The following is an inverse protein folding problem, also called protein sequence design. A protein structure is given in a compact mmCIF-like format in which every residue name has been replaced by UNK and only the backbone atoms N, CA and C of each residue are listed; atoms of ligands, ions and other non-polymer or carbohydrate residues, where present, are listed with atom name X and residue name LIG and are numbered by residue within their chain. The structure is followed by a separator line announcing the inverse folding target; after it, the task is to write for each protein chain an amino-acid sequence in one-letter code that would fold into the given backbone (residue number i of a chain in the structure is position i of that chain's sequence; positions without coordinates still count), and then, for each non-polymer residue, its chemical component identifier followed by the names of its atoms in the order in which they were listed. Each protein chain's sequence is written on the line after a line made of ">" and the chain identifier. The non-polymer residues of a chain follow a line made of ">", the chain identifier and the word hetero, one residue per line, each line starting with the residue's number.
data_IF_421982332799
#
_entry.id   IF_421982332799
#
_cell.length_a   1.000
_cell.length_b   1.000
_cell.length_c   1.000
_cell.angle_alpha   90.00
_cell.angle_beta   90.00
_cell.angle_gamma   90.00
#
_symmetry.space_group_name_H-M   'P 1'
#
loop_
_entity.id
_entity.type
_entity.pdbx_description
1 polymer ?
#
# COMPACT_ATOMS: atom_id res chain seq x y z
N UNK A 1 -22.36 -3.44 33.34
CA UNK A 1 -21.37 -3.31 34.94
C UNK A 1 -19.98 -3.15 34.47
N UNK A 2 -19.28 -2.62 35.49
CA UNK A 2 -17.89 -2.63 35.79
C UNK A 2 -17.21 -3.75 36.17
N UNK A 3 -16.37 -4.18 34.87
CA UNK A 3 -15.55 -5.43 35.44
C UNK A 3 -14.45 -5.47 36.23
N UNK A 4 -14.12 -3.81 36.70
CA UNK A 4 -13.13 -3.73 37.45
C UNK A 4 -13.50 -3.12 38.78
N UNK A 5 -14.75 -3.10 39.00
CA UNK A 5 -15.34 -2.19 40.32
C UNK A 5 -14.77 -2.36 41.21
N UNK A 6 -14.67 -3.86 41.88
CA UNK A 6 -14.47 -4.47 42.83
C UNK A 6 -13.67 -3.73 44.29
N UNK A 7 -12.81 -2.61 43.69
CA UNK A 7 -12.16 -1.41 44.87
C UNK A 7 -13.03 -0.50 45.26
N UNK A 8 -13.64 0.07 44.47
CA UNK A 8 -14.02 1.63 44.19
C UNK A 8 -15.46 1.33 44.58
N UNK A 9 -15.06 2.67 45.55
CA UNK A 9 -16.45 3.28 46.42
C UNK A 9 -17.34 4.10 45.94
N UNK A 10 -16.99 4.50 44.66
CA UNK A 10 -17.52 6.09 43.83
C UNK A 10 -17.84 5.33 42.68
N UNK A 11 -18.80 5.64 41.52
CA UNK A 11 -18.84 5.50 40.03
C UNK A 11 -17.79 6.65 39.68
N UNK A 12 -17.53 6.43 38.57
CA UNK A 12 -16.68 6.82 37.53
C UNK A 12 -17.44 8.31 37.08
N UNK A 13 -16.83 9.37 36.98
CA UNK A 13 -17.37 10.82 36.19
C UNK A 13 -18.05 10.40 35.19
N UNK A 14 -18.81 10.87 34.52
CA UNK A 14 -19.28 10.33 33.41
C UNK A 14 -18.21 11.15 32.16
N UNK A 15 -17.57 12.02 32.26
CA UNK A 15 -17.35 12.88 31.65
C UNK A 15 -15.22 12.09 31.30
N UNK A 16 -15.15 11.60 31.92
CA UNK A 16 -14.32 10.60 32.34
C UNK A 16 -14.30 9.58 31.79
N UNK A 17 -15.03 8.72 31.77
CA UNK A 17 -15.83 7.55 31.18
C UNK A 17 -15.59 7.38 29.43
N UNK A 18 -16.60 9.02 29.42
CA UNK A 18 -16.87 9.29 27.86
C UNK A 18 -14.96 9.54 27.19
N UNK A 19 -14.12 9.87 28.23
CA UNK A 19 -12.85 9.69 27.69
C UNK A 19 -12.09 8.68 27.44
N UNK A 20 -12.56 7.98 28.59
CA UNK A 20 -11.66 6.65 28.69
C UNK A 20 -12.26 5.54 27.57
N UNK A 21 -13.06 5.70 27.11
CA UNK A 21 -14.23 4.79 25.93
C UNK A 21 -13.48 4.70 25.04
N UNK A 22 -13.13 3.55 23.84
CA UNK A 22 -12.52 2.90 23.06
C UNK A 22 -13.95 2.18 21.40
N UNK A 23 -14.92 2.38 22.54
CA UNK A 23 -16.11 1.66 21.96
C UNK A 23 -16.26 2.43 20.45
N UNK A 24 -16.22 3.64 20.18
CA UNK A 24 -16.43 4.54 18.77
C UNK A 24 -15.26 3.65 17.53
N UNK A 25 -14.17 3.50 18.05
CA UNK A 25 -13.39 2.86 17.11
C UNK A 25 -12.94 1.62 16.96
N UNK A 26 -12.71 0.95 18.20
CA UNK A 26 -12.79 -0.33 18.48
C UNK A 26 -14.04 -1.64 18.17
N UNK A 27 -15.13 -1.39 18.49
CA UNK A 27 -15.91 -1.74 17.85
C UNK A 27 -15.90 -2.51 16.64
N UNK A 28 -15.02 -2.38 15.80
CA UNK A 28 -14.94 -2.80 14.18
C UNK A 28 -13.77 -3.80 14.33
N UNK A 29 -13.78 -4.51 15.60
CA UNK A 29 -12.81 -5.85 16.46
C UNK A 29 -13.47 -7.16 16.75
N UNK A 30 -14.84 -6.74 16.42
CA UNK A 30 -15.99 -7.66 17.22
C UNK A 30 -15.41 -8.88 16.26
N UNK A 31 -15.87 -9.44 15.46
CA UNK A 31 -14.99 -10.27 15.36
C UNK A 31 -13.83 -11.03 15.62
N UNK A 32 -12.81 -10.02 15.67
CA UNK A 32 -11.30 -10.88 15.91
C UNK A 32 -11.52 -10.72 17.72
N UNK A 33 -12.14 -10.39 18.38
CA UNK A 33 -12.60 -10.32 19.55
C UNK A 33 -13.56 -11.37 20.04
N UNK A 34 -14.34 -11.70 18.97
CA UNK A 34 -14.88 -13.15 19.36
C UNK A 34 -14.13 -14.03 18.87
N UNK A 35 -13.95 -14.29 17.92
CA UNK A 35 -12.67 -14.91 17.11
C UNK A 35 -11.69 -15.49 18.55
N UNK A 36 -10.17 -14.55 19.02
CA UNK A 36 -9.85 -14.89 20.35
C UNK A 36 -10.17 -15.14 21.60
N UNK A 37 -11.70 -14.94 21.55
CA UNK A 37 -12.57 -15.27 22.90
C UNK A 37 -12.41 -16.94 22.64
N UNK A 38 -13.50 -17.26 21.79
CA UNK A 38 -13.96 -19.51 21.79
C UNK A 38 -12.43 -19.77 21.21
N UNK A 39 -11.37 -19.13 20.84
CA UNK A 39 -10.15 -20.14 20.60
C UNK A 39 -9.40 -19.92 22.46
N UNK A 40 -9.36 -18.93 23.22
CA UNK A 40 -9.30 -18.78 24.34
C UNK A 40 -10.59 -20.30 24.85
N UNK A 41 -11.86 -20.17 24.97
CA UNK A 41 -12.97 -20.81 25.64
C UNK A 41 -12.53 -22.74 25.79
N UNK A 42 -12.18 -22.72 24.39
CA UNK A 42 -11.64 -23.89 23.98
C UNK A 42 -10.49 -24.44 24.32
N UNK A 43 -9.37 -23.42 24.72
CA UNK A 43 -7.91 -23.60 25.21
C UNK A 43 -8.25 -24.08 26.88
N UNK A 44 -8.93 -23.31 27.30
CA UNK A 44 -9.15 -23.83 28.93
C UNK A 44 -10.13 -24.75 29.11
N UNK A 45 -10.97 -24.71 28.41
CA UNK A 45 -11.59 -26.48 28.46
C UNK A 45 -10.95 -27.61 28.12
N UNK A 46 -10.27 -27.42 27.35
CA UNK A 46 -9.39 -28.64 27.02
C UNK A 46 -8.20 -28.76 27.95
N UNK A 47 -7.85 -27.48 28.61
CA UNK A 47 -6.89 -27.91 29.45
C UNK A 47 -7.37 -28.08 31.30
N UNK A 48 -8.58 -28.72 30.69
CA UNK A 48 -9.34 -28.61 32.45
C UNK A 48 -9.33 -27.86 33.51
N UNK A 49 -9.27 -26.30 32.77
CA UNK A 49 -9.66 -25.29 33.67
C UNK A 49 -10.98 -24.91 33.58
N UNK A 50 -11.87 -24.72 32.83
CA UNK A 50 -13.30 -24.92 33.36
C UNK A 50 -13.94 -26.46 32.79
N UNK A 51 -15.00 -26.57 33.12
CA UNK A 51 -15.60 -27.85 32.91
C UNK A 51 -15.40 -27.83 31.30
N UNK A 52 -15.66 -29.45 30.46
CA UNK A 52 -15.86 -29.06 29.07
C UNK A 52 -17.49 -28.34 28.46
N UNK A 53 -18.61 -28.77 29.28
CA UNK A 53 -19.56 -28.36 28.96
C UNK A 53 -19.97 -27.07 29.13
N UNK A 54 -19.08 -26.53 29.82
CA UNK A 54 -18.96 -24.96 30.19
C UNK A 54 -18.39 -24.12 28.79
N UNK A 55 -16.89 -24.71 28.78
CA UNK A 55 -16.32 -24.37 27.60
C UNK A 55 -17.31 -24.43 25.98
N UNK A 56 -18.14 -25.55 26.13
CA UNK A 56 -19.23 -25.80 24.49
C UNK A 56 -20.33 -24.56 24.91
N UNK A 57 -21.04 -24.17 26.32
CA UNK A 57 -21.49 -23.57 26.23
C UNK A 57 -21.18 -21.73 25.84
N UNK A 58 -19.97 -21.38 26.37
CA UNK A 58 -19.51 -20.50 26.15
C UNK A 58 -19.22 -20.13 25.05
N UNK A 59 -18.58 -20.81 24.12
CA UNK A 59 -18.29 -21.38 22.71
C UNK A 59 -19.92 -21.03 21.55
N UNK A 60 -20.55 -21.73 21.89
CA UNK A 60 -21.65 -21.77 21.25
C UNK A 60 -22.48 -20.24 21.35
N UNK A 61 -22.63 -19.37 22.97
CA UNK A 61 -23.04 -18.03 23.09
C UNK A 61 -21.91 -16.90 22.21
N UNK A 62 -21.02 -17.53 22.63
CA UNK A 62 -20.25 -16.17 21.30
C UNK A 62 -20.47 -16.52 19.71
N UNK A 63 -20.35 -17.74 19.31
CA UNK A 63 -21.26 -17.89 17.59
C UNK A 63 -22.74 -17.32 17.95
N UNK A 64 -23.48 -16.94 18.69
CA UNK A 64 -24.71 -16.64 18.85
C UNK A 64 -24.63 -15.20 19.00
N UNK A 65 -23.67 -14.55 19.40
CA UNK A 65 -23.24 -13.34 19.43
C UNK A 65 -22.97 -12.68 18.33
N UNK A 66 -21.82 -13.42 17.71
CA UNK A 66 -21.59 -13.26 16.34
C UNK A 66 -22.81 -13.18 15.25
N UNK A 67 -23.22 -14.28 14.82
CA UNK A 67 -24.75 -14.21 13.90
C UNK A 67 -25.51 -13.00 14.44
N UNK A 68 -26.13 -13.19 15.32
CA UNK A 68 -26.77 -11.61 16.23
C UNK A 68 -26.04 -10.30 15.60
N UNK A 69 -24.48 -10.60 16.26
CA UNK A 69 -24.08 -8.67 14.94
C UNK A 69 -24.31 -8.92 14.00
N UNK A 70 -23.45 -10.01 12.76
CA UNK A 70 -23.81 -10.33 11.55
C UNK A 70 -25.36 -9.66 11.00
N UNK A 71 -25.68 -10.42 11.70
CA UNK A 71 -27.76 -10.50 11.06
C UNK A 71 -28.40 -8.93 10.85
N UNK A 72 -27.56 -7.84 12.00
CA UNK A 72 -28.21 -6.64 12.51
C UNK A 72 -29.20 -7.19 13.86
N UNK A 73 -29.71 -8.38 14.25
CA UNK A 73 -30.49 -8.50 15.45
C UNK A 73 -29.85 -8.08 16.58
N UNK A 74 -28.31 -7.83 16.75
CA UNK A 74 -28.31 -7.31 17.97
C UNK A 74 -27.17 -6.23 17.62
N UNK A 75 -27.28 -4.87 18.26
CA UNK A 75 -26.45 -3.79 17.84
C UNK A 75 -25.58 -3.43 19.29
N UNK A 76 -24.50 -2.76 18.87
CA UNK A 76 -23.32 -2.51 19.82
C UNK A 76 -23.84 -1.27 20.21
N UNK A 77 -23.83 -1.37 22.31
CA UNK A 77 -24.32 -0.08 22.65
C UNK A 77 -23.03 0.93 22.65
N UNK A 78 -23.13 2.42 22.12
CA UNK A 78 -22.34 3.03 21.77
C UNK A 78 -21.43 3.70 23.21
N UNK A 79 -22.59 3.30 24.43
CA UNK A 79 -22.25 3.96 25.93
C UNK A 79 -21.33 2.77 26.61
N UNK A 80 -20.96 1.67 26.01
CA UNK A 80 -19.97 0.71 26.33
C UNK A 80 -18.35 1.30 26.60
N UNK A 81 -17.63 0.69 27.31
CA UNK A 81 -16.57 1.25 27.98
C UNK A 81 -15.50 0.84 26.12
N UNK A 82 -15.92 -0.62 26.29
CA UNK A 82 -15.40 -0.81 24.95
C UNK A 82 -15.29 -1.96 24.24
N UNK A 83 -15.00 -2.60 23.22
CA UNK A 83 -16.15 -3.79 22.57
C UNK A 83 -15.50 -5.04 23.19
N UNK A 84 -15.04 -5.16 24.04
CA UNK A 84 -14.55 -6.47 24.92
C UNK A 84 -15.56 -6.62 25.94
N UNK A 85 -15.74 -5.54 26.89
CA UNK A 85 -16.34 -5.20 28.19
C UNK A 85 -18.22 -5.60 27.16
N UNK A 86 -18.37 -4.88 25.83
CA UNK A 86 -19.60 -5.00 25.42
C UNK A 86 -19.78 -6.81 24.91
N UNK A 87 -19.16 -7.68 24.69
CA UNK A 87 -18.84 -8.55 24.06
C UNK A 87 -18.87 -9.56 25.32
N UNK A 88 -18.39 -9.68 26.17
CA UNK A 88 -18.54 -9.88 27.67
C UNK A 88 -19.82 -9.79 28.45
N UNK A 89 -20.08 -8.78 28.28
CA UNK A 89 -21.79 -8.42 29.28
C UNK A 89 -22.54 -9.04 28.58
N UNK A 90 -23.05 -9.31 27.26
CA UNK A 90 -23.68 -9.97 26.36
C UNK A 90 -23.27 -11.47 26.68
N UNK A 91 -22.63 -11.93 26.26
CA UNK A 91 -22.36 -13.36 26.86
C UNK A 91 -23.19 -13.83 28.53
N UNK A 92 -22.42 -13.19 29.18
CA UNK A 92 -22.95 -12.98 30.78
C UNK A 92 -24.46 -13.21 30.94
N UNK A 93 -25.10 -11.71 30.26
CA UNK A 93 -26.41 -11.71 29.85
C UNK A 93 -26.91 -13.30 29.75
N UNK A 94 -26.65 -13.86 28.58
CA UNK A 94 -26.59 -15.26 28.32
C UNK A 94 -27.00 -16.11 28.86
N UNK A 95 -26.26 -16.55 29.72
CA UNK A 95 -25.22 -17.93 30.07
C UNK A 95 -25.18 -17.63 31.91
N UNK A 96 -25.04 -16.16 32.49
CA UNK A 96 -25.20 -15.82 33.72
C UNK A 96 -23.79 -16.23 34.05
N UNK A 97 -23.35 -17.37 35.28
CA UNK A 97 -22.24 -17.87 35.82
C UNK A 97 -21.44 -18.54 34.97
N UNK A 98 -21.69 -19.12 33.85
CA UNK A 98 -20.88 -19.70 33.01
C UNK A 98 -19.98 -18.38 32.04
N UNK A 99 -20.87 -17.70 31.52
CA UNK A 99 -20.54 -16.91 30.63
C UNK A 99 -19.19 -16.04 31.35
N UNK A 100 -19.65 -15.80 32.46
CA UNK A 100 -18.30 -15.13 33.41
C UNK A 100 -16.85 -15.52 33.86
N UNK A 101 -16.75 -17.09 33.32
CA UNK A 101 -15.49 -18.06 33.01
C UNK A 101 -15.03 -18.03 31.94
N UNK A 102 -15.42 -17.19 31.02
CA UNK A 102 -14.63 -16.75 29.94
C UNK A 102 -13.07 -15.83 30.21
N UNK A 103 -13.25 -14.96 31.39
CA UNK A 103 -12.16 -14.31 31.84
C UNK A 103 -11.50 -14.75 32.51
N UNK A 104 -11.40 -16.28 32.87
CA UNK A 104 -10.40 -17.14 33.65
C UNK A 104 -8.82 -17.42 32.81
N UNK A 105 -7.81 -17.15 33.42
CA UNK A 105 -6.54 -16.85 32.73
C UNK A 105 -6.68 -16.15 31.84
N UNK A 106 -6.89 -15.04 32.11
CA UNK A 106 -6.90 -14.31 30.54
C UNK A 106 -7.16 -13.01 31.09
N UNK A 107 -6.36 -11.62 30.74
CA UNK A 107 -6.33 -10.13 30.64
C UNK A 107 -6.57 -9.44 29.51
N UNK A 108 -7.67 -8.03 29.76
CA UNK A 108 -7.54 -7.40 28.77
C UNK A 108 -6.64 -6.81 27.50
N UNK A 109 -5.05 -6.92 28.59
CA UNK A 109 -3.87 -6.62 27.67
C UNK A 109 -3.87 -7.76 26.83
N UNK A 110 -3.62 -8.61 26.80
CA UNK A 110 -3.12 -9.86 26.27
C UNK A 110 -4.69 -9.71 25.13
N UNK A 111 -5.43 -9.87 25.15
CA UNK A 111 -6.94 -10.18 24.39
C UNK A 111 -7.16 -8.71 23.38
N UNK A 112 -6.83 -8.01 23.79
CA UNK A 112 -6.34 -6.57 23.02
C UNK A 112 -5.40 -6.66 22.08
N UNK A 113 -4.32 -7.16 22.50
CA UNK A 113 -3.14 -7.29 21.61
C UNK A 113 -3.38 -8.47 20.61
N UNK A 114 -4.18 -9.88 20.71
CA UNK A 114 -4.40 -10.48 19.97
C UNK A 114 -5.75 -10.27 18.67
N UNK A 115 -6.16 -9.81 19.21
CA UNK A 115 -7.10 -8.57 18.11
C UNK A 115 -6.99 -7.86 17.03
N UNK A 116 -5.94 -6.80 17.84
CA UNK A 116 -5.09 -5.84 16.71
C UNK A 116 -4.54 -6.88 15.94
N UNK A 117 -4.09 -7.97 16.47
CA UNK A 117 -3.07 -8.34 15.24
C UNK A 117 -3.29 -9.54 14.49
N UNK A 118 -5.11 -10.31 14.81
CA UNK A 118 -5.86 -10.49 13.42
C UNK A 118 -6.52 -9.81 13.13
N UNK A 119 -7.16 -8.56 13.46
CA UNK A 119 -7.45 -7.53 12.19
C UNK A 119 -6.27 -7.26 11.36
N UNK A 120 -5.42 -6.74 11.89
CA UNK A 120 -3.93 -6.22 10.57
C UNK A 120 -3.57 -7.38 9.62
N UNK A 121 -3.68 -8.78 10.16
CA UNK A 121 -3.14 -10.07 9.19
C UNK A 121 -4.18 -10.02 8.13
N UNK A 122 -5.57 -9.97 8.29
CA UNK A 122 -6.72 -9.52 7.78
C UNK A 122 -6.59 -8.20 6.55
N UNK A 123 -6.46 -7.44 7.11
CA UNK A 123 -6.44 -6.12 6.65
C UNK A 123 -4.89 -6.19 5.35
N UNK A 124 -4.00 -6.52 5.99
CA UNK A 124 -2.55 -6.67 5.10
C UNK A 124 -2.80 -7.51 4.21
N UNK A 125 -3.33 -8.80 4.34
CA UNK A 125 -4.00 -9.61 3.12
C UNK A 125 -4.69 -8.70 1.98
N UNK A 126 -5.41 -8.06 2.30
CA UNK A 126 -6.75 -7.35 1.83
C UNK A 126 -5.62 -6.28 0.40
N UNK A 127 -4.79 -5.56 1.09
CA UNK A 127 -4.17 -4.71 0.90
C UNK A 127 -3.11 -5.15 0.27
N UNK A 128 -2.73 -6.32 0.24
CA UNK A 128 -1.34 -7.08 -0.73
C UNK A 128 -2.75 -7.92 -2.44
N UNK A 129 -3.44 -8.19 -2.06
CA UNK A 129 -4.47 -8.09 -2.88
C UNK A 129 -4.69 -6.77 -3.69
N UNK A 130 -5.11 -5.72 -3.48
CA UNK A 130 -5.02 -4.88 -3.80
C UNK A 130 -3.71 -4.19 -4.64
N UNK A 131 -2.77 -4.13 -3.79
CA UNK A 131 -1.35 -3.93 -4.90
C UNK A 131 -1.25 -5.05 -5.90
N UNK A 132 -1.73 -6.22 -5.87
CA UNK A 132 -1.63 -6.84 -7.35
C UNK A 132 -2.31 -6.67 -8.18
N UNK A 133 -3.70 -6.08 -7.88
CA UNK A 133 -4.81 -6.19 -8.96
C UNK A 133 -4.08 -4.91 -10.00
N UNK A 134 -3.57 -3.80 -8.98
CA UNK A 134 -3.35 -2.38 -9.67
C UNK A 134 -1.68 -2.70 -10.52
N UNK A 135 -0.95 -4.15 -9.87
CA UNK A 135 0.41 -4.12 -10.59
C UNK A 135 0.06 -4.91 -11.98
N UNK A 136 -1.25 -5.80 -11.97
CA UNK A 136 -1.64 -6.47 -13.01
C UNK A 136 -1.91 -5.55 -14.18
N UNK A 137 -3.28 -4.79 -13.81
CA UNK A 137 -3.25 -2.90 -14.62
C UNK A 137 -2.39 -2.67 -15.26
N UNK A 138 -1.06 -2.30 -14.41
CA UNK A 138 0.10 -1.62 -15.20
C UNK A 138 0.35 -2.99 -16.00
N UNK A 139 0.92 -3.96 -15.67
CA UNK A 139 1.16 -5.08 -16.76
C UNK A 139 0.50 -4.96 -18.15
N UNK A 140 -0.75 -5.15 -18.11
CA UNK A 140 -2.14 -4.95 -19.25
C UNK A 140 -1.52 -3.64 -19.75
N UNK A 141 -1.51 -2.85 -19.47
CA UNK A 141 -1.29 -1.65 -20.52
C UNK A 141 0.47 -1.50 -20.72
N UNK A 142 1.57 -1.70 -20.29
CA UNK A 142 2.64 -2.19 -20.15
C UNK A 142 2.88 -3.00 -21.84
N UNK A 143 1.72 -4.02 -21.67
CA UNK A 143 2.16 -5.15 -22.70
C UNK A 143 1.45 -4.19 -24.01
N UNK A 144 -0.10 -3.39 -23.84
CA UNK A 144 -0.46 -2.67 -25.20
C UNK A 144 0.02 -1.85 -25.75
N UNK A 145 1.17 -1.29 -24.89
CA UNK A 145 1.94 -0.02 -24.66
C UNK A 145 3.27 0.11 -25.19
N UNK A 146 3.82 -1.14 -24.87
CA UNK A 146 5.35 -1.41 -25.43
C UNK A 146 5.59 -0.67 -26.89
N UNK A 147 5.20 -0.51 -27.06
CA UNK A 147 6.05 0.18 -28.69
C UNK A 147 5.32 1.73 -29.03
N UNK A 148 4.77 2.34 -27.92
CA UNK A 148 4.14 3.79 -27.66
C UNK A 148 5.22 4.45 -27.30
N UNK A 149 5.67 5.26 -28.34
CA UNK A 149 7.28 6.32 -28.41
C UNK A 149 6.82 7.58 -27.28
N UNK A 150 7.47 7.71 -26.47
CA UNK A 150 7.05 9.03 -25.02
C UNK A 150 8.66 9.70 -25.19
N UNK A 151 8.86 10.99 -24.58
CA UNK A 151 9.79 11.32 -24.09
C UNK A 151 10.00 10.65 -22.73
N UNK A 152 11.26 10.74 -22.31
CA UNK A 152 12.06 10.45 -21.21
C UNK A 152 12.45 11.68 -20.71
N UNK A 153 12.01 11.53 -19.25
CA UNK A 153 12.63 13.23 -18.46
C UNK A 153 13.85 12.91 -17.34
N UNK A 154 14.18 13.76 -17.29
CA UNK A 154 15.29 14.22 -16.19
C UNK A 154 15.03 15.42 -15.67
N UNK A 155 14.94 15.77 -14.75
CA UNK A 155 14.64 17.52 -14.25
C UNK A 155 14.09 18.18 -14.43
N UNK A 156 12.70 17.33 -15.15
CA UNK A 156 11.57 17.89 -16.05
C UNK A 156 12.12 18.42 -17.49
N UNK A 157 13.24 18.27 -17.78
CA UNK A 157 13.92 18.11 -19.26
C UNK A 157 13.65 16.77 -20.09
N UNK A 158 13.25 17.13 -21.69
CA UNK A 158 13.41 16.13 -22.19
C UNK A 158 14.70 15.36 -22.54
N UNK A 159 14.94 14.21 -22.25
CA UNK A 159 16.03 13.62 -22.37
C UNK A 159 16.86 12.55 -23.31
N UNK A 160 15.75 11.37 -23.08
CA UNK A 160 16.29 10.02 -24.15
C UNK A 160 14.71 9.68 -24.36
N UNK A 161 14.70 8.97 -25.47
CA UNK A 161 13.36 8.42 -26.20
C UNK A 161 13.32 7.02 -25.10
N UNK A 162 12.03 6.97 -25.01
CA UNK A 162 11.24 5.75 -24.10
C UNK A 162 10.10 5.19 -24.58
N UNK A 163 9.38 4.18 -24.07
CA UNK A 163 8.37 3.97 -24.33
C UNK A 163 7.48 4.09 -23.19
N UNK A 164 5.99 4.25 -23.31
CA UNK A 164 4.65 4.58 -22.14
C UNK A 164 4.75 3.33 -21.11
N UNK A 165 4.97 2.17 -21.78
CA UNK A 165 5.12 0.73 -21.39
C UNK A 165 6.24 0.62 -20.46
N UNK A 166 7.30 0.76 -21.26
CA UNK A 166 8.53 1.40 -20.21
C UNK A 166 8.46 1.94 -18.97
N UNK A 167 7.76 3.11 -18.87
CA UNK A 167 7.56 4.31 -17.81
C UNK A 167 6.88 3.62 -16.97
N UNK A 168 5.69 3.18 -17.09
CA UNK A 168 4.98 2.53 -15.84
C UNK A 168 5.05 1.34 -15.47
N UNK A 169 6.26 0.46 -16.30
CA UNK A 169 6.51 -0.77 -15.77
C UNK A 169 7.69 -0.38 -14.51
N UNK A 170 8.18 0.83 -14.45
CA UNK A 170 8.79 1.28 -13.35
C UNK A 170 7.69 1.40 -11.80
N UNK A 171 6.91 1.40 -12.05
CA UNK A 171 5.41 1.72 -11.12
C UNK A 171 5.40 0.43 -10.62
N UNK A 172 5.11 -0.77 -11.85
CA UNK A 172 5.22 -2.03 -11.18
C UNK A 172 6.39 -3.23 -10.33
N UNK A 173 7.21 -2.03 -10.65
CA UNK A 173 8.53 -2.64 -9.61
C UNK A 173 8.72 -1.99 -8.29
N UNK A 174 8.28 -0.88 -8.44
CA UNK A 174 8.08 -0.18 -6.84
C UNK A 174 6.32 -1.10 -6.50
N UNK A 175 5.80 -1.47 -6.83
CA UNK A 175 4.88 -1.90 -5.67
C UNK A 175 5.14 -3.58 -5.73
N UNK A 176 6.21 -4.36 -6.18
CA UNK A 176 6.12 -5.61 -6.03
C UNK A 176 7.66 -5.26 -4.76
N UNK A 177 7.82 -4.09 -4.87
CA UNK A 177 8.56 -3.91 -2.95
C UNK A 177 7.95 -3.79 -2.30
N UNK A 178 6.93 -3.17 -2.66
CA UNK A 178 6.05 -2.90 -1.57
C UNK A 178 5.26 -4.27 -0.94
N UNK A 179 5.07 -5.27 -2.06
CA UNK A 179 4.28 -6.52 -1.88
C UNK A 179 5.52 -7.27 -0.76
N UNK A 180 6.66 -6.91 -1.19
CA UNK A 180 7.59 -8.05 0.08
C UNK A 180 7.75 -7.51 1.30
N UNK A 181 7.71 -5.87 0.97
CA UNK A 181 7.59 -5.23 2.89
C UNK A 181 6.03 -5.56 3.74
N UNK A 182 4.98 -5.58 2.48
CA UNK A 182 3.57 -6.30 3.20
C UNK A 182 4.37 -7.97 3.63
N UNK A 183 4.70 -8.45 2.92
CA UNK A 183 5.13 -9.78 3.55
C UNK A 183 5.90 -10.07 4.60
N UNK A 184 6.73 -8.82 4.84
CA UNK A 184 7.88 -8.44 5.95
C UNK A 184 6.75 -7.88 7.71
N UNK A 185 5.73 -6.93 7.02
CA UNK A 185 5.00 -6.52 7.89
C UNK A 185 3.65 -7.52 8.78
N UNK A 186 3.57 -8.51 7.55
CA UNK A 186 2.67 -9.96 7.79
C UNK A 186 3.18 -10.99 8.96
N UNK A 187 4.47 -11.22 8.81
CA UNK A 187 5.61 -11.97 9.25
C UNK A 187 5.71 -11.39 11.18
N UNK A 188 5.55 -9.98 11.40
CA UNK A 188 5.68 -9.68 12.35
C UNK A 188 4.50 -9.82 13.01
N UNK A 189 3.11 -9.41 12.26
CA UNK A 189 1.88 -9.21 12.82
C UNK A 189 1.92 -10.86 13.52
N UNK A 190 2.40 -11.73 13.01
CA UNK A 190 1.65 -13.20 13.02
C UNK A 190 2.74 -14.00 14.22
N UNK A 191 2.80 -13.36 14.84
CA UNK A 191 3.12 -13.38 16.48
C UNK A 191 1.95 -13.67 17.46
N UNK A 192 1.55 -14.75 17.97
CA UNK A 192 0.23 -14.52 19.17
C UNK A 192 0.43 -14.42 20.28
N UNK A 193 -0.59 -13.20 20.78
CA UNK A 193 0.44 -12.89 22.81
C UNK A 193 -0.83 -13.23 23.44
N UNK A 194 -2.17 -14.10 22.95
CA UNK A 194 -2.69 -14.54 24.43
C UNK A 194 -2.51 -15.36 24.75
N UNK A 195 -2.87 -15.55 26.16
CA UNK A 195 -1.82 -16.14 26.87
C UNK A 195 -0.98 -15.45 27.58
N UNK A 196 -0.23 -14.38 27.03
CA UNK A 196 0.88 -13.57 27.81
C UNK A 196 -0.08 -12.66 29.80
N UNK A 197 -1.61 -12.89 30.06
CA UNK A 197 -2.18 -12.38 30.68
C UNK A 197 -1.99 -10.81 30.82
N UNK A 198 -1.80 -10.29 31.82
CA UNK A 198 -1.61 -8.55 31.80
C UNK A 198 -0.19 -8.50 31.53
N UNK A 199 0.98 -9.22 31.93
CA UNK A 199 2.44 -9.33 31.46
C UNK A 199 2.67 -10.34 32.27
N UNK A 200 2.47 -11.45 32.85
CA UNK A 200 3.40 -12.79 33.45
C UNK A 200 2.75 -13.44 33.51
N UNK A 201 2.00 -14.13 32.22
CA UNK A 201 1.40 -15.14 31.97
C UNK A 201 0.37 -15.25 33.34
N UNK A 202 0.09 -16.60 33.68
CA UNK A 202 -1.04 -17.23 34.25
C UNK A 202 -0.59 -18.16 35.37
N UNK A 203 -0.95 -18.32 36.83
CA UNK A 203 -0.43 -19.90 37.27
C UNK A 203 -1.37 -20.88 36.78
N UNK A 204 -2.12 -20.83 35.94
CA UNK A 204 -2.97 -21.98 35.24
C UNK A 204 -2.62 -22.41 34.90
N UNK A 205 -2.17 -24.24 34.41
CA UNK A 205 -1.68 -24.97 33.21
C UNK A 205 -2.48 -24.63 31.58
N UNK A 206 -2.15 -23.30 31.25
CA UNK A 206 -2.83 -22.87 30.01
C UNK A 206 -1.73 -23.53 28.75
N UNK A 207 -1.99 -24.28 27.59
CA UNK A 207 -2.06 -24.58 26.38
C UNK A 207 -1.61 -23.30 25.34
N UNK A 208 -0.52 -22.32 24.91
CA UNK A 208 -0.63 -21.46 24.58
C UNK A 208 -0.76 -22.16 22.66
N UNK A 209 -0.12 -23.25 22.52
CA UNK A 209 -0.15 -23.75 21.17
C UNK A 209 -1.14 -23.99 20.87
N UNK A 210 -2.51 -24.48 21.76
CA UNK A 210 -3.95 -24.48 21.14
C UNK A 210 -4.57 -23.17 20.25
N UNK A 211 -4.39 -21.74 21.59
CA UNK A 211 -5.13 -20.89 20.28
C UNK A 211 -3.79 -20.76 19.33
N UNK A 212 -2.83 -20.61 19.07
CA UNK A 212 -2.02 -20.03 18.22
C UNK A 212 -2.72 -20.77 16.95
N UNK A 213 -2.67 -22.25 16.73
CA UNK A 213 -3.61 -23.17 15.71
C UNK A 213 -4.49 -22.85 15.84
N UNK A 214 -5.69 -22.32 16.61
CA UNK A 214 -7.19 -22.10 16.36
C UNK A 214 -6.90 -20.86 15.69
N UNK A 215 -6.27 -20.08 15.95
CA UNK A 215 -6.07 -18.46 15.44
C UNK A 215 -5.02 -18.35 13.96
N UNK A 216 -4.74 -19.30 13.83
CA UNK A 216 -4.11 -19.38 12.43
C UNK A 216 -2.96 -18.56 12.58
N UNK A 217 -1.44 -18.29 13.93
CA UNK A 217 -0.98 -17.87 13.76
C UNK A 217 0.10 -19.07 13.52
N UNK A 218 1.56 -18.23 13.07
CA UNK A 218 2.55 -19.17 12.55
C UNK A 218 3.50 -19.27 14.20
N UNK A 219 3.51 -18.40 15.26
CA UNK A 219 4.23 -18.17 16.08
C UNK A 219 3.61 -17.27 17.18
N UNK A 220 4.16 -17.53 18.50
CA UNK A 220 3.70 -17.76 19.71
C UNK A 220 4.94 -16.57 20.43
N UNK A 221 4.18 -15.70 21.07
CA UNK A 221 5.49 -14.54 21.70
C UNK A 221 6.24 -14.98 22.97
N UNK A 222 7.44 -15.13 22.37
CA UNK A 222 8.27 -15.99 23.37
C UNK A 222 8.45 -14.87 25.38
N UNK A 223 8.07 -14.20 25.02
CA UNK A 223 8.17 -12.97 26.15
C UNK A 223 6.83 -12.56 26.36
N UNK A 224 6.20 -12.65 27.68
CA UNK A 224 4.37 -11.95 28.17
C UNK A 224 4.64 -10.77 28.12
N UNK A 225 5.81 -10.08 28.85
CA UNK A 225 5.88 -8.84 28.89
C UNK A 225 5.87 -8.11 27.67
N UNK A 226 6.59 -8.56 26.74
CA UNK A 226 6.69 -8.06 25.26
C UNK A 226 5.55 -8.56 24.51
N UNK A 227 4.77 -9.12 24.77
CA UNK A 227 3.54 -9.82 23.94
C UNK A 227 2.31 -8.85 23.97
N UNK A 228 2.65 -8.51 25.68
CA UNK A 228 1.27 -6.99 25.48
C UNK A 228 1.83 -5.90 25.49
N UNK A 229 3.19 -5.61 25.28
CA UNK A 229 3.75 -3.79 25.10
C UNK A 229 4.03 -3.55 23.55
N UNK A 230 4.21 -4.83 22.72
CA UNK A 230 4.93 -4.76 21.30
C UNK A 230 3.84 -3.71 20.11
N UNK A 231 3.99 -3.03 19.84
CA UNK A 231 3.17 -2.40 18.67
C UNK A 231 4.31 -2.08 17.47
N UNK A 232 5.68 -2.80 17.48
CA UNK A 232 6.68 -2.78 16.44
C UNK A 232 5.73 -2.91 15.31
N UNK A 233 4.91 -4.13 14.83
CA UNK A 233 4.20 -4.47 13.97
C UNK A 233 3.36 -3.09 13.26
N UNK A 234 2.60 -2.69 14.42
CA UNK A 234 1.59 -1.40 13.95
C UNK A 234 2.42 0.15 13.39
N UNK A 235 3.72 0.09 13.96
CA UNK A 235 4.64 1.44 13.48
C UNK A 235 5.40 0.66 11.71
N UNK A 236 5.61 -0.89 11.68
CA UNK A 236 6.36 -0.93 10.71
C UNK A 236 5.19 -1.14 9.23
N UNK A 237 3.81 -1.66 9.65
CA UNK A 237 2.76 -1.35 8.95
C UNK A 237 2.43 0.00 7.98
N UNK A 238 1.96 0.63 9.45
CA UNK A 238 1.83 2.39 8.91
C UNK A 238 3.32 2.75 8.12
N UNK A 239 4.64 2.25 8.25
CA UNK A 239 5.82 2.74 7.72
C UNK A 239 5.71 2.08 6.18
N UNK A 240 5.30 1.21 5.89
CA UNK A 240 4.80 0.28 4.57
C UNK A 240 4.07 1.20 3.83
N UNK A 241 2.67 1.23 4.64
CA UNK A 241 1.82 1.98 4.08
C UNK A 241 2.00 3.17 3.62
N UNK A 242 2.91 3.52 4.09
CA UNK A 242 3.52 5.39 4.26
C UNK A 242 4.44 5.43 2.62
N UNK A 243 5.11 3.97 2.63
CA UNK A 243 5.96 4.07 1.37
C UNK A 243 4.81 3.37 -0.39
N UNK A 244 3.97 2.53 -0.02
CA UNK A 244 2.99 2.91 -0.75
C UNK A 244 2.32 4.05 -0.95
N UNK A 245 1.92 5.00 -0.46
CA UNK A 245 1.35 6.12 -0.10
C UNK A 245 2.22 7.27 -1.61
N UNK A 246 4.12 6.90 -1.09
CA UNK A 246 4.86 7.87 -1.53
C UNK A 246 4.88 7.36 -3.51
N UNK A 247 4.68 5.84 -3.50
CA UNK A 247 4.80 5.78 -5.29
C UNK A 247 3.47 5.91 -5.71
N UNK A 248 2.36 5.68 -4.85
CA UNK A 248 0.65 6.40 -5.54
C UNK A 248 1.08 8.18 -5.78
N UNK A 249 1.41 8.48 -4.70
CA UNK A 249 1.29 10.00 -4.91
C UNK A 249 2.52 10.58 -5.80
N UNK A 250 3.66 9.55 -6.16
CA UNK A 250 4.61 10.21 -7.44
C UNK A 250 3.75 9.98 -8.52
N UNK A 251 3.58 9.06 -8.86
CA UNK A 251 2.40 8.33 -9.92
C UNK A 251 1.54 9.63 -9.85
N UNK A 252 0.50 9.83 -9.12
CA UNK A 252 -0.55 10.54 -9.12
C UNK A 252 -0.20 12.23 -10.00
N UNK A 253 1.45 12.72 -9.14
CA UNK A 253 1.99 13.64 -9.98
C UNK A 253 1.92 13.46 -11.59
N UNK A 254 2.56 12.50 -11.86
CA UNK A 254 3.21 12.45 -13.68
C UNK A 254 1.40 12.04 -14.42
N UNK A 255 0.59 11.69 -13.80
CA UNK A 255 -1.04 11.37 -14.16
C UNK A 255 -1.58 13.06 -14.82
N UNK A 256 -1.39 13.91 -13.10
CA UNK A 256 -2.12 15.33 -13.43
C UNK A 256 -0.93 15.96 -14.39
N UNK A 257 0.09 15.70 -14.67
CA UNK A 257 0.99 16.47 -15.31
C UNK A 257 0.55 15.74 -16.65
N UNK A 258 0.64 14.47 -17.23
CA UNK A 258 0.14 14.21 -18.23
C UNK A 258 -1.22 14.44 -18.81
N UNK A 259 -2.45 14.66 -18.04
CA UNK A 259 -3.79 15.38 -18.32
C UNK A 259 -3.80 17.00 -18.62
N UNK A 260 -2.71 17.94 -18.54
CA UNK A 260 -2.71 19.10 -18.51
C UNK A 260 -2.70 18.88 -19.90
N UNK A 261 -3.04 20.29 -20.44
CA UNK A 261 -3.16 20.56 -22.23
C UNK A 261 -1.69 21.02 -22.72
N UNK A 262 -0.58 21.20 -21.70
CA UNK A 262 0.74 21.23 -22.08
C UNK A 262 1.35 20.08 -22.38
N UNK A 263 1.06 18.64 -21.69
CA UNK A 263 1.64 17.47 -21.89
C UNK A 263 0.25 16.43 -22.83
N UNK A 264 -0.91 16.61 -22.64
CA UNK A 264 -2.05 16.02 -22.88
C UNK A 264 -1.24 14.56 -23.64
N UNK A 265 -0.30 13.75 -22.50
CA UNK A 265 -0.71 12.33 -22.85
C UNK A 265 -1.08 11.33 -22.79
N UNK A 266 -1.93 12.03 -21.84
CA UNK A 266 -3.32 10.49 -21.43
C UNK A 266 -4.61 11.74 -20.85
N UNK A 267 -5.63 10.77 -20.96
CA UNK A 267 -6.93 11.77 -20.69
C UNK A 267 -7.78 10.26 -19.65
N UNK A 268 -8.16 10.95 -18.73
CA UNK A 268 -9.15 9.96 -17.90
C UNK A 268 -10.35 9.76 -18.35
N UNK A 269 -11.08 8.92 -17.37
CA UNK A 269 -12.16 8.45 -18.16
C UNK A 269 -12.79 9.63 -17.44
N UNK A 270 -14.35 10.08 -17.93
CA UNK A 270 -15.46 10.73 -17.08
C UNK A 270 -15.76 10.47 -15.41
N UNK A 271 -15.57 9.10 -15.65
CA UNK A 271 -16.01 8.22 -14.10
C UNK A 271 -15.05 8.78 -12.81
N UNK A 272 -13.73 9.08 -13.69
CA UNK A 272 -13.07 9.17 -12.67
C UNK A 272 -12.25 10.84 -13.02
N UNK A 273 -13.22 11.69 -13.03
CA UNK A 273 -13.13 13.17 -13.32
C UNK A 273 -13.72 13.87 -12.94
N UNK A 274 -13.77 15.70 -12.70
CA UNK A 274 -14.45 16.18 -12.40
C UNK A 274 -14.48 17.53 -13.38
N UNK A 275 -15.59 18.31 -13.78
CA UNK A 275 -15.73 19.59 -14.56
C UNK A 275 -15.44 20.25 -13.77
N UNK A 276 -15.93 21.52 -14.63
CA UNK A 276 -16.19 22.72 -13.60
C UNK A 276 -17.61 23.45 -13.93
N UNK A 277 -18.23 23.93 -12.53
CA UNK A 277 -19.68 24.66 -12.85
C UNK A 277 -20.14 25.98 -13.91
N UNK A 278 -18.34 26.61 -14.49
CA UNK A 278 -18.27 27.28 -14.97
C UNK A 278 -17.30 27.33 -16.14
N UNK A 279 -16.96 26.90 -16.29
CA UNK A 279 -15.65 26.50 -17.68
C UNK A 279 -16.00 24.68 -18.42
N UNK A 280 -16.88 25.08 -18.96
CA UNK A 280 -17.42 23.64 -19.92
C UNK A 280 -16.19 22.70 -20.36
N UNK A 281 -15.55 23.34 -20.84
CA UNK A 281 -14.58 22.70 -21.02
C UNK A 281 -13.12 21.66 -20.21
N UNK A 282 -13.61 21.97 -18.98
CA UNK A 282 -12.43 21.97 -18.13
C UNK A 282 -13.37 20.28 -17.62
N UNK A 283 -11.73 19.74 -17.24
CA UNK A 283 -11.39 18.12 -16.85
C UNK A 283 -10.23 17.98 -16.24
N UNK A 284 -10.69 18.03 -14.23
CA UNK A 284 -9.69 17.87 -13.46
C UNK A 284 -9.83 16.39 -13.09
N UNK A 285 -8.22 15.87 -13.10
CA UNK A 285 -7.93 14.95 -12.41
C UNK A 285 -8.10 14.72 -11.30
N UNK A 286 -9.03 14.85 -10.41
CA UNK A 286 -9.22 15.34 -8.82
C UNK A 286 -8.93 13.34 -8.09
N UNK A 287 -9.00 12.58 -8.88
CA UNK A 287 -8.73 11.24 -7.95
C UNK A 287 -7.31 11.18 -7.82
N UNK A 288 -6.76 11.69 -8.33
CA UNK A 288 -5.39 11.51 -8.85
C UNK A 288 -4.33 12.50 -7.46
N UNK A 289 -5.06 14.03 -7.59
CA UNK A 289 -5.02 14.73 -7.07
C UNK A 289 -5.47 14.67 -5.21
N UNK A 290 -6.45 13.70 -4.75
CA UNK A 290 -6.61 13.29 -4.24
C UNK A 290 -6.00 12.21 -3.39
N UNK A 291 -5.41 11.31 -3.88
CA UNK A 291 -4.51 10.08 -4.04
C UNK A 291 -3.34 10.67 -3.45
N UNK A 292 -2.54 12.18 -3.93
CA UNK A 292 -1.32 12.78 -3.95
C UNK A 292 -1.87 13.31 -2.37
N UNK A 293 -2.61 14.14 -2.23
CA UNK A 293 -3.05 14.49 -1.22
C UNK A 293 -3.30 13.89 0.44
N UNK A 294 -3.67 12.45 -0.21
CA UNK A 294 -4.24 11.86 1.39
C UNK A 294 -2.72 10.85 1.71
N UNK A 295 -1.74 11.39 0.71
CA UNK A 295 0.02 10.56 1.46
C UNK A 295 0.14 11.22 2.90
N UNK A 296 -0.10 12.59 3.12
CA UNK A 296 0.10 13.37 4.56
C UNK A 296 -0.53 13.09 5.40
N UNK A 297 -1.69 12.77 5.28
CA UNK A 297 -2.49 11.87 6.33
C UNK A 297 -1.91 10.64 6.76
N UNK A 298 -1.43 9.75 6.31
CA UNK A 298 -1.15 8.49 5.98
C UNK A 298 0.71 8.40 7.30
N UNK A 299 1.62 9.69 6.59
CA UNK A 299 2.63 10.20 7.06
C UNK A 299 2.30 10.83 8.65
N UNK A 300 1.36 11.31 9.06
CA UNK A 300 0.66 11.61 10.21
C UNK A 300 0.27 10.15 11.09
N UNK A 301 -0.32 9.34 10.47
CA UNK A 301 -0.66 8.16 10.93
C UNK A 301 0.77 7.57 11.77
N UNK A 302 1.69 7.51 11.08
CA UNK A 302 2.88 6.74 11.16
C UNK A 302 3.71 7.49 12.32
N UNK A 303 4.07 8.89 12.04
CA UNK A 303 4.40 9.95 13.11
C UNK A 303 3.67 10.10 14.89
N UNK A 304 2.12 9.38 14.59
CA UNK A 304 1.43 9.89 16.06
C UNK A 304 2.34 8.02 17.08
N UNK A 305 1.61 6.58 16.00
CA UNK A 305 2.50 5.53 16.62
C UNK A 305 4.13 6.04 16.95
N UNK A 306 4.64 6.82 16.06
CA UNK A 306 6.37 6.31 16.38
C UNK A 306 6.22 7.41 18.40
N UNK A 307 5.41 8.22 18.22
CA UNK A 307 5.13 9.53 18.93
C UNK A 307 4.78 8.53 20.18
N UNK A 308 3.73 7.70 19.87
CA UNK A 308 3.12 7.77 21.41
C UNK A 308 3.72 6.25 21.93
N UNK A 309 4.31 5.49 21.31
CA UNK A 309 5.58 4.38 21.71
C UNK A 309 6.65 4.90 22.33
N UNK A 310 7.35 6.33 21.81
CA UNK A 310 8.64 6.52 22.32
C UNK A 310 8.65 6.51 23.56
N UNK A 311 9.41 5.85 24.55
CA UNK A 311 9.43 6.62 25.84
C UNK A 311 8.00 6.11 26.79
N UNK A 312 7.19 5.24 26.48
CA UNK A 312 6.35 4.56 27.93
C UNK A 312 7.02 3.51 28.14
N UNK A 313 6.65 2.86 29.13
CA UNK A 313 7.12 1.86 30.16
C UNK A 313 6.80 0.50 29.82
N UNK A 314 7.60 -0.57 29.74
CA UNK A 314 6.60 -2.09 29.97
C UNK A 314 5.74 -1.85 30.95
N UNK A 315 4.80 -2.67 30.51
CA UNK A 315 4.47 -3.67 29.62
C UNK A 315 3.20 -2.95 29.15
N UNK A 316 1.96 -2.22 29.55
CA UNK A 316 0.81 -2.05 28.99
C UNK A 316 0.39 -0.93 29.73
N UNK A 317 0.31 0.65 28.84
CA UNK A 317 -0.02 2.15 29.36
C UNK A 317 -1.57 2.54 28.80
N UNK A 318 -2.35 3.20 29.26
CA UNK A 318 -3.19 3.91 28.29
C UNK A 318 -3.22 4.33 26.81
N UNK A 319 -1.27 5.03 26.96
CA UNK A 319 -1.29 5.60 26.01
C UNK A 319 -1.49 4.39 24.62
N UNK A 320 -1.59 3.36 24.99
CA UNK A 320 -1.43 2.39 23.69
C UNK A 320 -2.76 1.74 23.39
N UNK A 321 -4.20 2.92 23.73
CA UNK A 321 -5.25 3.10 23.19
C UNK A 321 -5.34 3.95 21.96
N UNK A 322 -4.61 4.68 21.71
CA UNK A 322 -4.16 5.52 20.21
C UNK A 322 -3.61 4.93 19.65
N UNK A 323 -3.41 3.54 19.45
CA UNK A 323 -2.13 3.06 18.62
C UNK A 323 -3.78 2.63 17.60
N UNK A 324 -5.02 2.23 18.04
CA UNK A 324 -5.84 1.79 16.99
C UNK A 324 -6.52 3.04 15.59
N UNK A 325 -6.37 4.00 16.37
CA UNK A 325 -7.07 5.38 15.95
C UNK A 325 -6.24 5.57 14.43
N UNK A 326 -4.80 5.82 14.87
CA UNK A 326 -3.97 6.02 13.70
C UNK A 326 -4.23 5.09 13.22
N UNK A 327 -3.63 3.39 13.00
CA UNK A 327 -3.63 2.29 12.48
C UNK A 327 -4.47 1.90 11.41
N UNK A 328 -6.01 2.46 11.90
CA UNK A 328 -7.05 2.16 10.92
C UNK A 328 -7.28 2.65 10.14
N UNK A 329 -6.82 4.76 10.35
CA UNK A 329 -7.07 5.52 9.58
C UNK A 329 -5.85 5.27 8.28
N UNK A 330 -4.96 4.81 8.72
CA UNK A 330 -3.51 4.96 7.86
C UNK A 330 -4.16 3.65 6.63
N UNK A 331 -4.60 2.26 6.95
CA UNK A 331 -4.86 1.39 6.60
C UNK A 331 -6.49 1.62 5.84
N UNK A 332 -7.11 2.10 6.30
CA UNK A 332 -8.92 2.72 5.48
C UNK A 332 -8.31 3.84 4.16
N UNK A 333 -7.36 4.65 4.52
CA UNK A 333 -6.86 5.39 3.36
C UNK A 333 -6.50 5.09 2.64
N UNK A 334 -5.31 3.86 2.89
CA UNK A 334 -4.74 3.32 1.51
C UNK A 334 -5.58 2.30 0.89
N UNK A 335 -6.63 1.57 1.57
CA UNK A 335 -7.68 1.07 0.24
C UNK A 335 -8.57 1.57 0.05
N UNK A 336 -8.79 2.80 0.23
CA UNK A 336 -9.29 3.86 -0.38
C UNK A 336 -8.85 4.33 -1.46
N UNK A 337 -7.33 4.94 -1.10
CA UNK A 337 -6.98 5.36 -2.58
C UNK A 337 -6.58 4.17 -3.75
N UNK A 338 -6.27 3.13 -3.53
CA UNK A 338 -6.49 1.71 -3.98
C UNK A 338 -7.47 1.73 -4.78
N UNK A 339 -8.52 1.50 -4.17
CA UNK A 339 -9.74 1.44 -4.83
C UNK A 339 -10.58 2.01 -5.70
N UNK A 340 -9.84 3.55 -5.82
CA UNK A 340 -10.12 4.86 -6.54
C UNK A 340 -9.15 4.85 -7.77
N UNK A 341 -7.68 4.46 -7.83
CA UNK A 341 -6.76 4.41 -8.39
C UNK A 341 -6.26 3.88 -9.25
N UNK A 342 -6.88 2.32 -9.00
CA UNK A 342 -6.70 1.16 -10.05
C UNK A 342 -7.75 1.21 -11.30
N UNK A 343 -8.95 1.38 -11.02
CA UNK A 343 -10.01 1.51 -12.25
C UNK A 343 -9.78 2.95 -12.92
N UNK A 344 -9.25 4.12 -12.22
CA UNK A 344 -8.91 5.03 -12.68
C UNK A 344 -7.41 4.60 -13.62
N UNK A 345 -6.97 4.11 -13.08
CA UNK A 345 -5.43 3.65 -14.42
C UNK A 345 -6.18 2.86 -15.42
N UNK A 346 -6.66 1.63 -15.44
CA UNK A 346 -7.37 0.82 -16.03
C UNK A 346 -8.45 1.42 -17.06
N UNK A 347 -9.21 2.53 -16.68
CA UNK A 347 -9.97 3.22 -17.81
C UNK A 347 -8.68 4.58 -18.39
N UNK A 348 -8.03 4.63 -17.97
CA UNK A 348 -7.40 5.85 -18.75
C UNK A 348 -6.98 5.94 -19.94
N UNK A 349 -7.24 6.87 -20.57
CA UNK A 349 -6.81 6.53 -22.10
C UNK A 349 -5.35 6.81 -22.51
N UNK A 350 -4.47 6.42 -22.90
CA UNK A 350 -3.36 7.39 -23.88
C UNK A 350 -3.22 7.60 -24.62
N UNK A 351 -2.55 8.77 -24.86
CA UNK A 351 -2.46 9.41 -26.72
C UNK A 351 -1.25 9.51 -27.23
N UNK A 352 -1.16 8.21 -28.07
CA UNK A 352 0.19 7.94 -28.37
C UNK A 352 0.86 8.86 -29.53
N UNK A 353 -0.05 9.40 -30.77
CA UNK A 353 0.00 10.95 -31.00
C UNK A 353 0.75 11.85 -30.52
N UNK A 354 0.58 12.61 -29.30
CA UNK A 354 0.92 13.21 -28.59
C UNK A 354 2.34 13.38 -28.38
N UNK A 355 2.59 11.70 -27.79
CA UNK A 355 3.31 11.33 -27.33
C UNK A 355 4.81 11.50 -28.26
N UNK A 356 4.29 10.70 -29.27
CA UNK A 356 5.22 11.04 -30.25
C UNK A 356 5.70 12.34 -30.78
N UNK A 357 4.44 13.01 -30.96
CA UNK A 357 5.17 14.38 -31.31
C UNK A 357 5.71 14.81 -30.33
N UNK A 358 5.42 14.95 -29.02
CA UNK A 358 6.82 15.45 -28.19
C UNK A 358 7.85 14.93 -28.01
N UNK A 359 7.73 13.81 -28.45
CA UNK A 359 9.36 13.21 -28.45
C UNK A 359 10.11 13.47 -30.08
N UNK A 360 9.53 14.02 -30.76
CA UNK A 360 10.03 14.67 -32.03
C UNK A 360 10.93 15.37 -31.71
N UNK A 361 10.12 16.40 -30.50
CA UNK A 361 11.22 17.66 -30.58
C UNK A 361 12.02 17.67 -28.90
N UNK A 362 12.73 18.73 -29.38
CA UNK A 362 14.36 18.69 -28.33
C UNK A 362 15.40 17.73 -28.43
N UNK A 363 15.64 16.94 -29.50
CA UNK A 363 16.78 16.63 -29.74
C UNK A 363 16.84 15.21 -29.04
N UNK A 364 16.02 14.81 -28.24
CA UNK A 364 16.15 13.02 -27.77
C UNK A 364 17.02 11.95 -27.83
N UNK A 365 17.29 12.16 -29.54
CA UNK A 365 18.00 11.31 -29.93
C UNK A 365 19.47 11.51 -30.47
N UNK A 366 19.92 13.28 -29.83
CA UNK A 366 21.26 13.15 -30.05
C UNK A 366 22.79 12.47 -29.58
N UNK A 367 21.82 11.74 -28.10
CA UNK A 367 22.70 10.83 -27.98
C UNK A 367 23.01 9.75 -28.89
N UNK A 368 21.79 8.94 -29.90
CA UNK A 368 21.94 8.00 -30.45
C UNK A 368 22.84 8.38 -31.76
N UNK A 369 22.72 9.87 -32.28
CA UNK A 369 23.73 10.74 -33.37
C UNK A 369 24.64 10.15 -32.85
N UNK A 370 25.45 10.61 -31.92
CA UNK A 370 26.59 10.73 -31.26
C UNK A 370 27.37 8.88 -31.33
N UNK A 371 26.24 8.30 -30.59
CA UNK A 371 26.58 6.76 -30.23
C UNK A 371 26.48 6.32 -32.22
N UNK A 372 26.45 6.96 -32.74
CA UNK A 372 26.64 6.33 -34.67
C UNK A 372 27.85 6.31 -35.05
N UNK A 373 28.50 8.01 -34.51
CA UNK A 373 29.83 8.08 -34.91
C UNK A 373 30.58 7.22 -34.54
N UNK A 374 30.28 7.04 -33.10
CA UNK A 374 31.42 6.08 -32.25
C UNK A 374 31.63 4.66 -32.67
N UNK A 375 30.16 4.15 -33.19
CA UNK A 375 30.35 2.57 -33.99
C UNK A 375 30.87 2.25 -35.19
N UNK A 376 31.09 4.10 -35.66
CA UNK A 376 32.23 4.18 -36.97
C UNK A 376 33.21 4.12 -36.24
N UNK A 377 33.99 4.42 -35.56
CA UNK A 377 35.42 4.52 -34.87
C UNK A 377 35.56 5.91 -34.24
N UNK A 378 34.27 6.65 -34.27
CA UNK A 378 34.98 7.87 -33.79
C UNK A 378 35.37 7.87 -32.17
N UNK A 379 36.08 8.57 -31.52
CA UNK A 379 35.70 8.75 -30.25
C UNK A 379 34.69 9.78 -29.95
N UNK A 380 34.24 9.06 -28.66
CA UNK A 380 32.93 9.53 -27.92
C UNK A 380 33.14 10.76 -28.10
N UNK A 381 33.88 11.80 -27.27
CA UNK A 381 34.53 12.84 -27.16
C UNK A 381 34.16 14.07 -28.42
N UNK A 382 34.90 13.36 -29.66
CA UNK A 382 34.80 13.77 -30.75
C UNK A 382 33.13 13.99 -31.27
N UNK A 383 32.26 12.70 -31.31
CA UNK A 383 31.22 12.08 -31.82
C UNK A 383 30.54 13.35 -31.04
N UNK A 384 30.35 13.85 -29.57
CA UNK A 384 29.46 14.73 -28.94
C UNK A 384 29.49 15.63 -29.80
N UNK A 385 31.03 16.86 -29.29
CA UNK A 385 31.38 17.83 -29.99
C UNK A 385 30.75 17.83 -31.47
N UNK A 386 30.61 17.10 -32.21
CA UNK A 386 30.05 16.94 -33.41
C UNK A 386 28.81 17.08 -33.64
N UNK A 387 27.90 16.10 -32.48
CA UNK A 387 26.60 16.22 -32.34
C UNK A 387 26.24 17.46 -32.35
N UNK A 388 27.05 18.29 -30.91
CA UNK A 388 26.40 19.53 -30.13
C UNK A 388 26.50 20.18 -31.27
N UNK A 389 27.07 20.21 -32.39
CA UNK A 389 27.17 21.21 -33.12
C UNK A 389 26.11 21.28 -34.40
N UNK A 390 25.50 19.80 -34.43
CA UNK A 390 24.50 19.32 -35.50
C UNK A 390 23.05 20.19 -34.33
N UNK A 391 23.20 19.60 -33.42
CA UNK A 391 21.98 20.84 -32.53
C UNK A 391 21.90 22.12 -32.58
N UNK A 392 23.16 22.56 -32.18
CA UNK A 392 23.16 24.01 -32.26
C UNK A 392 22.51 25.01 -33.99
N UNK A 393 23.23 23.95 -35.24
CA UNK A 393 22.91 24.31 -36.63
C UNK A 393 21.62 24.49 -36.60
N UNK A 394 20.83 22.91 -35.89
CA UNK A 394 19.21 22.99 -36.08
C UNK A 394 18.07 23.72 -35.45
N UNK A 395 19.00 24.18 -33.98
CA UNK A 395 18.30 25.42 -33.45
C UNK A 395 18.28 26.59 -34.35
N UNK A 396 19.40 26.64 -35.21
CA UNK A 396 19.70 27.91 -35.67
C UNK A 396 18.28 27.95 -36.86
N UNK A 397 18.68 27.21 -37.73
CA UNK A 397 17.38 26.63 -38.58
C UNK A 397 15.96 25.98 -38.50
N UNK A 398 16.11 26.18 -37.09
CA UNK A 398 14.68 25.63 -36.36
C UNK A 398 13.87 24.43 -37.55
N UNK A 399 14.66 23.27 -37.13
CA UNK A 399 14.58 21.88 -38.11
C UNK A 399 14.86 20.66 -37.13
N UNK A 400 14.58 19.63 -37.19
CA UNK A 400 15.35 18.48 -36.14
C UNK A 400 16.30 17.63 -36.43
N UNK A 401 16.99 17.22 -36.14
CA UNK A 401 17.98 15.87 -36.52
C UNK A 401 17.87 15.20 -37.70
N UNK A 402 16.56 14.81 -37.94
CA UNK A 402 16.21 13.71 -38.84
C UNK A 402 15.27 14.59 -40.40
N UNK A 403 15.17 15.84 -40.18
CA UNK A 403 14.90 16.34 -41.34
C UNK A 403 16.40 17.37 -41.91
N UNK A 404 17.69 17.65 -40.85
CA UNK A 404 18.44 18.27 -41.69
C UNK A 404 19.15 17.33 -42.91
N UNK A 405 19.58 18.58 -44.26
CA UNK A 405 20.04 17.41 -45.25
C UNK A 405 21.35 16.93 -44.78
N UNK A 406 21.88 15.77 -45.13
CA UNK A 406 22.70 14.90 -45.49
C UNK A 406 24.00 15.92 -45.34
N UNK A 407 24.45 16.56 -46.30
CA UNK A 407 25.53 17.69 -46.33
C UNK A 407 25.70 18.31 -45.11
N UNK A 408 24.48 19.23 -44.50
CA UNK A 408 25.09 19.55 -43.19
C UNK A 408 25.93 18.86 -42.30
N UNK A 409 25.09 17.73 -42.39
CA UNK A 409 25.91 16.22 -41.35
C UNK A 409 27.52 16.03 -41.43
N UNK A 410 27.26 16.61 -43.22
CA UNK A 410 28.89 15.75 -43.91
C UNK A 410 29.86 17.26 -43.48
N UNK A 411 29.40 18.05 -43.46
CA UNK A 411 30.28 19.41 -43.65
C UNK A 411 30.41 19.43 -41.59
N UNK A 412 30.21 18.99 -40.92
CA UNK A 412 30.33 18.89 -39.52
C UNK A 412 31.05 17.94 -39.22
N UNK A 413 31.08 16.78 -39.78
CA UNK A 413 31.75 15.33 -39.88
C UNK A 413 31.78 14.48 -41.20
N UNK A 414 32.46 14.24 -42.01
CA UNK A 414 32.73 13.16 -43.17
C UNK A 414 32.14 11.90 -42.95
N UNK A 415 32.49 11.33 -41.92
CA UNK A 415 32.14 10.14 -41.44
C UNK A 415 30.65 9.78 -41.65
N UNK A 416 29.79 10.88 -41.75
CA UNK A 416 28.43 10.08 -41.67
C UNK A 416 27.64 10.32 -42.98
N UNK A 417 26.86 9.72 -43.07
CA UNK A 417 26.41 8.85 -44.36
C UNK A 417 24.96 8.72 -44.18
N UNK A 418 23.85 8.36 -45.08
CA UNK A 418 22.72 8.20 -45.23
C UNK A 418 21.79 7.52 -43.85
N UNK A 419 22.99 6.25 -43.31
CA UNK A 419 22.39 5.70 -42.07
C UNK A 419 21.98 6.41 -40.77
N UNK A 420 22.78 7.67 -40.75
CA UNK A 420 22.26 8.12 -39.15
C UNK A 420 21.06 8.42 -39.76
N UNK A 421 20.23 8.31 -40.95
CA UNK A 421 18.60 8.66 -40.38
C UNK A 421 17.88 7.55 -39.70
N UNK A 422 18.64 6.52 -39.83
CA UNK A 422 17.75 5.08 -39.81
C UNK A 422 18.47 5.48 -38.11
N UNK A 423 19.53 5.58 -37.63
CA UNK A 423 20.08 5.07 -36.50
C UNK A 423 19.29 6.19 -35.46
N UNK A 424 19.04 7.75 -36.13
CA UNK A 424 18.24 8.31 -35.35
C UNK A 424 16.80 8.68 -35.30
N UNK A 425 15.62 7.79 -35.94
CA UNK A 425 14.74 7.44 -35.63
C UNK A 425 14.04 7.00 -34.22
N UNK A 426 13.46 7.44 -33.64
CA UNK A 426 13.02 7.30 -32.30
C UNK A 426 12.38 6.04 -32.27
N UNK A 427 11.87 5.23 -33.21
CA UNK A 427 11.71 4.00 -33.19
C UNK A 427 12.81 3.12 -32.68
N UNK A 428 14.18 3.35 -33.66
CA UNK A 428 14.93 2.82 -33.35
C UNK A 428 15.79 2.95 -32.04
N UNK A 429 15.93 4.22 -31.88
CA UNK A 429 16.57 4.74 -30.54
C UNK A 429 16.15 3.87 -29.69
N UNK A 430 14.41 3.82 -29.40
CA UNK A 430 14.06 3.10 -28.48
C UNK A 430 14.31 1.21 -28.68
N UNK A 431 14.22 0.69 -29.85
CA UNK A 431 14.43 -0.55 -30.21
C UNK A 431 15.79 -1.02 -29.89
N UNK A 432 16.57 -0.15 -29.89
CA UNK A 432 18.58 -0.56 -30.08
C UNK A 432 18.70 -0.54 -28.78
N UNK A 433 17.76 -0.57 -27.69
CA UNK A 433 18.32 -0.68 -25.99
C UNK A 433 17.74 -2.06 -25.27
N UNK A 434 18.55 -3.02 -25.87
CA UNK A 434 18.18 -4.27 -25.90
C UNK A 434 18.37 -4.86 -24.35
N UNK A 435 19.73 -4.44 -23.80
CA UNK A 435 20.03 -4.17 -22.43
C UNK A 435 19.13 -4.81 -21.58
N UNK A 436 19.45 -5.47 -20.21
CA UNK A 436 18.29 -6.13 -19.71
C UNK A 436 17.44 -4.79 -18.41
N UNK A 437 16.29 -4.18 -18.57
CA UNK A 437 16.12 -3.59 -18.05
C UNK A 437 16.20 -1.89 -19.06
N UNK A 438 16.53 -2.00 -20.23
CA UNK A 438 15.94 -1.22 -21.07
C UNK A 438 14.75 -1.09 -22.16
N UNK A 439 14.48 0.14 -22.63
CA UNK A 439 13.19 0.70 -22.78
C UNK A 439 12.68 -0.32 -24.98
N UNK A 440 13.53 -1.52 -25.04
CA UNK A 440 13.14 -1.61 -26.21
C UNK A 440 11.61 -3.09 -25.89
N UNK A 441 10.83 -2.40 -26.98
CA UNK A 441 9.07 -3.02 -26.69
C UNK A 441 9.52 -4.71 -26.66
N UNK A 442 10.24 -5.56 -26.37
CA UNK A 442 10.28 -6.73 -26.46
C UNK A 442 10.87 -7.48 -24.87
N UNK A 443 11.65 -6.14 -24.41
CA UNK A 443 12.49 -6.07 -23.04
C UNK A 443 10.65 -5.81 -22.25
N UNK A 444 9.99 -4.98 -22.43
CA UNK A 444 8.84 -4.49 -21.79
C UNK A 444 8.09 -5.16 -21.91
N UNK A 445 7.58 -5.91 -22.92
CA UNK A 445 6.62 -7.09 -22.61
C UNK A 445 7.32 -8.48 -21.72
N UNK A 446 8.87 -8.78 -21.90
CA UNK A 446 9.67 -9.69 -20.59
C UNK A 446 9.69 -9.28 -19.52
N UNK A 447 9.50 -8.14 -19.35
CA UNK A 447 9.08 -7.55 -18.21
C UNK A 447 8.18 -7.53 -17.03
N UNK A 448 6.71 -7.00 -18.19
CA UNK A 448 5.51 -7.04 -17.92
C UNK A 448 4.98 -8.82 -17.82
N UNK A 449 5.44 -9.81 -18.25
CA UNK A 449 5.23 -11.46 -18.07
C UNK A 449 5.86 -11.94 -16.88
N UNK A 450 7.05 -11.44 -16.55
CA UNK A 450 7.79 -11.98 -15.24
C UNK A 450 7.31 -10.98 -13.97
N UNK A 451 6.77 -9.85 -13.85
CA UNK A 451 6.41 -9.42 -12.71
C UNK A 451 5.04 -9.56 -12.89
N UNK A 452 3.96 -10.11 -14.10
CA UNK A 452 2.55 -10.99 -13.97
C UNK A 452 2.75 -12.00 -13.05
N UNK A 453 3.97 -12.86 -13.84
CA UNK A 453 4.32 -14.43 -13.34
C UNK A 453 4.50 -14.42 -11.28
N UNK A 454 4.86 -13.29 -10.86
CA UNK A 454 5.44 -13.26 -9.81
C UNK A 454 4.44 -12.65 -8.79
N UNK A 455 3.20 -11.80 -9.49
CA UNK A 455 1.67 -11.80 -8.81
C UNK A 455 0.89 -12.95 -8.47
N UNK A 456 0.95 -13.43 -9.73
CA UNK A 456 -0.33 -14.32 -10.14
C UNK A 456 0.16 -15.67 -8.94
N UNK A 457 1.16 -16.06 -8.88
CA UNK A 457 1.57 -17.57 -8.07
C UNK A 457 1.93 -16.96 -6.49
#
# INVERSE_FOLDING_TARGET
>A
MKLWAGRFSKEIDKKTNDFNSSISFDSRMYREDIEGSIAHATMIGECGIIDKSESEAIIKGLEGILADLDSGKLTIDPNAEDIHTFIEGELTQRLGQTGKRLHTARSRNDQVAVDIRLYLKKEIKTIQAMVKDLIKVLCDKAETYAATVMPGYTHLQRAQPITFGHHIMAYAEMLLRDLDRLDGAYRHTDAMPLGSGALATTTYPIDRTITARLLGFADICQNSLDGVSDRDFCMELASVLSIIMVHLSRFSEEIIMWCSWEFKFVELDDAFSTGSSIMPQKKNPDIAELVRGKSGRVFGDLMTLLTVMKGIALAYNKDMQEDKEAIFDAVDTVKMCLTAFTPMIETMRVLPDNMRKAAAHGFINATDCADYLVKKGLPFRDAYKATGTLVALCIEKKTTLEDLPLEEYKNVCDTFDEGVYEAISLENCVNGRKVLGGPASENVKAQAQRVRALVIG
#
